data_IF_927519450881
#
_entry.id   IF_927519450881
#
_cell.length_a   1.000
_cell.length_b   1.000
_cell.length_c   1.000
_cell.angle_alpha   90.00
_cell.angle_beta   90.00
_cell.angle_gamma   90.00
#
_symmetry.space_group_name_H-M   'P 1'
#
loop_
_entity.id
_entity.type
_entity.pdbx_description
1 polymer ?
#
# COMPACT_ATOMS: atom_id res chain seq x y z
N UNK A 1 7.02 15.45 -7.24
CA UNK A 1 7.72 14.53 -7.32
C UNK A 1 7.02 13.03 -7.27
N UNK A 2 7.04 11.81 -8.14
CA UNK A 2 6.81 10.72 -7.63
C UNK A 2 7.34 9.80 -6.97
N UNK A 3 6.90 9.15 -5.76
CA UNK A 3 7.62 7.80 -4.98
C UNK A 3 7.02 6.74 -5.55
N UNK A 4 7.99 6.06 -6.37
CA UNK A 4 7.76 4.58 -6.95
C UNK A 4 8.03 3.28 -5.87
N UNK A 5 7.33 2.43 -6.14
CA UNK A 5 7.27 1.32 -5.03
C UNK A 5 6.55 -0.40 -5.97
N UNK A 6 7.46 -1.19 -5.56
CA UNK A 6 7.60 -2.46 -6.20
C UNK A 6 6.53 -2.95 -5.10
N UNK A 7 5.18 -3.94 -5.20
CA UNK A 7 5.13 -4.57 -4.71
C UNK A 7 4.92 -6.01 -4.59
N UNK A 8 5.32 -6.32 -3.79
CA UNK A 8 5.89 -7.76 -3.48
C UNK A 8 4.97 -8.49 -2.62
N UNK A 9 5.05 -10.04 -2.98
CA UNK A 9 4.36 -10.55 -2.28
C UNK A 9 5.34 -11.85 -1.74
N UNK A 10 5.44 -11.57 -0.03
CA UNK A 10 6.29 -12.72 0.53
C UNK A 10 5.79 -13.99 0.53
N UNK A 11 4.95 -14.41 0.40
CA UNK A 11 4.12 -16.08 0.34
C UNK A 11 4.23 -16.41 -1.34
N UNK A 12 4.54 -15.64 -2.33
CA UNK A 12 5.07 -16.06 -3.53
C UNK A 12 6.50 -16.13 -3.54
N UNK A 13 7.17 -16.20 -3.08
CA UNK A 13 8.59 -16.16 -2.75
C UNK A 13 9.18 -14.62 -3.23
N UNK A 14 8.59 -13.62 -3.21
CA UNK A 14 8.76 -12.33 -3.34
C UNK A 14 8.71 -12.02 -4.75
N UNK A 15 7.97 -12.40 -5.11
CA UNK A 15 7.36 -12.20 -6.40
C UNK A 15 6.66 -10.25 -6.69
N UNK A 16 6.95 -9.98 -7.73
CA UNK A 16 5.93 -8.11 -7.78
C UNK A 16 5.13 -9.00 -8.50
N UNK A 17 3.75 -8.45 -7.61
CA UNK A 17 2.55 -8.48 -8.39
C UNK A 17 1.94 -6.90 -8.86
N UNK A 18 2.88 -5.78 -7.90
CA UNK A 18 2.29 -4.90 -8.79
C UNK A 18 3.34 -3.63 -8.61
N UNK A 19 2.70 -2.42 -8.42
CA UNK A 19 3.44 -1.42 -8.42
C UNK A 19 2.72 0.12 -7.79
N UNK A 20 3.51 0.69 -6.39
CA UNK A 20 2.50 1.83 -5.86
C UNK A 20 2.97 2.92 -6.11
N UNK A 21 2.53 3.70 -6.45
CA UNK A 21 3.07 5.31 -6.46
C UNK A 21 2.06 6.04 -5.59
N UNK A 22 3.19 7.07 -5.43
CA UNK A 22 2.53 8.44 -4.25
C UNK A 22 3.16 9.59 -4.97
N UNK A 23 2.29 10.83 -5.24
CA UNK A 23 2.72 11.78 -6.09
C UNK A 23 2.60 12.76 -4.67
N UNK A 24 4.12 12.99 -4.30
CA UNK A 24 4.24 14.16 -2.69
C UNK A 24 3.78 15.53 -3.63
N UNK A 25 3.23 16.26 -4.55
CA UNK A 25 2.89 17.10 -4.81
C UNK A 25 1.56 17.23 -4.39
N UNK A 26 0.93 16.40 -5.49
CA UNK A 26 -0.98 16.47 -5.27
C UNK A 26 -1.63 15.71 -3.97
N UNK A 27 -0.58 14.77 -3.46
CA UNK A 27 -0.51 13.75 -2.31
C UNK A 27 -1.72 12.45 -2.92
N UNK A 28 -1.61 12.21 -4.53
CA UNK A 28 -2.23 11.28 -4.59
C UNK A 28 -1.82 9.62 -4.86
N UNK A 29 -2.29 8.73 -4.61
CA UNK A 29 -2.05 7.48 -4.68
C UNK A 29 -2.41 6.97 -6.11
N UNK A 30 -1.59 6.11 -6.33
CA UNK A 30 -1.94 5.37 -7.43
C UNK A 30 -1.34 3.66 -7.26
N UNK A 31 -2.00 2.41 -8.35
CA UNK A 31 -1.52 1.39 -7.88
C UNK A 31 -1.79 0.13 -9.27
N UNK A 32 -1.11 0.05 -9.38
CA UNK A 32 -0.85 -1.27 -10.56
C UNK A 32 -0.46 -2.64 -9.86
N UNK A 33 -1.62 -3.49 -10.66
CA UNK A 33 -1.82 -4.73 -10.26
C UNK A 33 -1.12 -5.85 -11.76
N UNK A 34 0.17 -6.38 -11.14
CA UNK A 34 0.27 -7.57 -12.65
C UNK A 34 -0.55 -7.89 -13.05
N UNK A 35 -0.75 -8.40 -14.66
CA UNK A 35 -1.56 -9.11 -15.00
C UNK A 35 -1.44 -10.42 -15.51
N UNK A 36 -0.18 -10.84 -14.90
CA UNK A 36 0.57 -12.14 -15.16
C UNK A 36 0.63 -13.01 -13.57
N UNK A 37 -0.24 -12.15 -12.86
CA UNK A 37 -0.92 -13.33 -11.59
C UNK A 37 -2.10 -13.42 -11.78
N UNK A 38 -1.89 -14.90 -11.21
CA UNK A 38 -3.16 -15.28 -11.14
C UNK A 38 -4.23 -14.65 -10.39
N UNK A 39 -5.72 -14.38 -10.68
CA UNK A 39 -6.20 -13.83 -9.18
C UNK A 39 -6.62 -14.84 -7.57
N UNK A 40 -6.37 -15.77 -8.12
CA UNK A 40 -6.22 -16.93 -7.02
C UNK A 40 -4.90 -17.19 -6.23
N UNK A 41 -4.29 -16.30 -6.81
CA UNK A 41 -2.98 -16.35 -6.17
C UNK A 41 -2.60 -14.96 -5.27
N UNK A 42 -3.45 -13.70 -5.64
CA UNK A 42 -3.17 -12.65 -4.79
C UNK A 42 -4.19 -12.65 -4.03
N UNK A 43 -3.57 -12.16 -2.37
CA UNK A 43 -4.16 -11.36 -1.18
C UNK A 43 -5.76 -10.93 -1.43
N UNK A 44 -6.73 -11.11 -0.53
CA UNK A 44 -8.13 -10.80 -0.39
C UNK A 44 -8.00 -9.35 -0.56
N UNK A 45 -7.01 -8.32 -0.65
CA UNK A 45 -6.85 -6.89 -0.59
C UNK A 45 -6.79 -6.54 -2.07
N UNK A 46 -6.22 -7.54 -2.87
CA UNK A 46 -6.39 -6.81 -4.50
C UNK A 46 -6.53 -8.08 -5.37
N UNK A 47 -7.40 -9.32 -4.82
CA UNK A 47 -7.94 -10.58 -5.62
C UNK A 47 -9.39 -9.75 -5.80
N UNK A 48 -10.00 -8.93 -5.23
CA UNK A 48 -11.14 -8.36 -5.96
C UNK A 48 -11.28 -7.48 -7.22
N UNK A 49 -10.52 -6.82 -7.18
CA UNK A 49 -9.94 -5.81 -8.38
C UNK A 49 -9.53 -6.66 -9.35
N UNK A 50 -8.83 -7.68 -8.89
CA UNK A 50 -8.66 -8.76 -10.41
C UNK A 50 -9.52 -9.37 -10.90
N UNK A 51 -10.45 -9.35 -9.92
CA UNK A 51 -11.53 -10.84 -10.15
C UNK A 51 -12.47 -9.83 -11.22
N UNK A 52 -12.85 -8.66 -10.85
CA UNK A 52 -13.28 -7.58 -12.06
C UNK A 52 -12.54 -6.63 -13.19
N UNK A 53 -11.54 -7.48 -13.24
CA UNK A 53 -10.20 -6.93 -14.59
C UNK A 53 -9.97 -6.06 -14.43
N UNK A 54 -9.68 -5.15 -12.83
CA UNK A 54 -9.41 -4.07 -12.06
C UNK A 54 -8.02 -3.47 -12.29
N UNK A 55 -7.19 -3.58 -13.06
CA UNK A 55 -5.57 -3.69 -13.33
C UNK A 55 -4.92 -2.22 -12.58
N UNK A 56 -5.72 -1.23 -12.95
CA UNK A 56 -5.27 -0.11 -12.57
C UNK A 56 -5.97 0.84 -11.34
N UNK A 57 -5.13 1.40 -10.16
CA UNK A 57 -6.20 1.47 -9.58
C UNK A 57 -6.02 2.99 -9.47
N UNK A 58 -7.00 4.20 -9.17
CA UNK A 58 -6.81 5.37 -8.71
C UNK A 58 -6.76 5.48 -7.80
N UNK A 59 -7.03 7.60 -7.48
CA UNK A 59 -6.54 7.57 -5.98
C UNK A 59 -7.48 7.01 -4.75
N UNK A 60 -8.63 7.05 -5.14
CA UNK A 60 -9.80 6.18 -4.27
C UNK A 60 -9.78 5.38 -3.82
N UNK A 61 -9.03 4.07 -5.01
CA UNK A 61 -9.15 2.91 -4.39
C UNK A 61 -7.90 2.12 -3.64
N UNK A 62 -6.80 3.24 -4.75
CA UNK A 62 -5.13 3.22 -3.74
C UNK A 62 -5.69 3.21 -2.12
N UNK A 63 -5.89 4.52 -1.97
CA UNK A 63 -6.12 4.95 -0.69
C UNK A 63 -6.73 4.32 0.23
N UNK A 64 -8.23 3.60 -0.25
CA UNK A 64 -8.37 2.35 0.80
C UNK A 64 -7.73 1.03 0.90
N UNK A 65 -6.67 0.83 0.06
CA UNK A 65 -5.90 -0.18 0.07
C UNK A 65 -4.94 0.14 1.19
N UNK A 66 -4.39 1.74 1.04
CA UNK A 66 -3.67 1.82 2.24
C UNK A 66 -3.89 1.78 3.56
N UNK A 67 -5.35 2.69 3.49
CA UNK A 67 -6.17 2.66 5.00
C UNK A 67 -6.32 1.48 5.25
N UNK A 68 -6.34 0.04 4.83
CA UNK A 68 -6.80 -1.03 5.54
C UNK A 68 -5.53 -1.48 5.82
N UNK A 69 -4.34 -1.58 5.96
CA UNK A 69 -2.69 -1.18 6.00
C UNK A 69 -2.37 -0.97 7.54
N UNK A 70 -2.76 0.50 7.22
CA UNK A 70 -2.26 1.43 8.61
C UNK A 70 -3.03 1.34 9.73
N UNK A 71 -2.60 2.41 11.11
CA UNK A 71 -3.28 2.73 11.50
C UNK A 71 -4.24 3.67 11.47
N UNK A 72 -5.88 3.53 11.89
CA UNK A 72 -6.59 4.23 11.85
C UNK A 72 -6.70 5.64 12.67
N UNK A 73 -7.14 6.96 12.05
CA UNK A 73 -7.01 8.16 13.02
C UNK A 73 -7.40 8.15 14.24
N UNK A 74 -8.67 6.95 14.35
CA UNK A 74 -9.71 7.72 15.24
C UNK A 74 -9.03 6.35 16.59
N UNK A 75 -7.48 5.69 16.39
CA UNK A 75 -6.76 4.85 17.24
C UNK A 75 -6.53 5.74 18.99
N UNK A 76 -7.17 5.19 20.06
CA UNK A 76 -6.91 6.17 20.81
C UNK A 76 -5.20 6.25 21.26
N UNK A 77 -4.29 5.28 21.14
CA UNK A 77 -2.79 5.71 21.17
C UNK A 77 -2.12 6.37 19.75
N UNK A 78 -3.19 7.27 19.29
CA UNK A 78 -2.05 7.44 18.02
C UNK A 78 -1.77 8.68 17.95
N UNK A 79 -1.95 9.68 19.16
CA UNK A 79 -0.84 10.48 19.55
C UNK A 79 0.49 9.76 20.04
N UNK A 80 0.65 8.80 20.62
CA UNK A 80 1.71 8.24 21.41
C UNK A 80 2.48 7.59 19.86
N UNK A 81 2.20 6.68 18.83
CA UNK A 81 2.68 6.56 17.66
C UNK A 81 2.99 7.35 17.24
N UNK A 82 2.49 8.67 16.61
CA UNK A 82 3.31 9.96 15.83
C UNK A 82 4.11 10.62 16.55
N UNK A 83 4.29 10.63 17.74
CA UNK A 83 5.02 11.15 19.03
C UNK A 83 6.60 9.92 18.54
N UNK A 84 6.08 9.00 18.60
CA UNK A 84 7.34 8.12 19.05
C UNK A 84 7.71 7.42 17.51
N UNK A 85 7.83 8.13 16.20
CA UNK A 85 7.68 7.89 15.05
C UNK A 85 8.67 9.36 14.38
N UNK A 86 8.33 10.64 15.45
CA UNK A 86 8.47 11.83 15.07
C UNK A 86 7.70 12.56 14.11
N UNK A 87 6.41 12.53 14.25
CA UNK A 87 5.52 12.66 13.20
C UNK A 87 4.01 13.59 13.90
N UNK A 88 4.26 15.04 12.86
CA UNK A 88 3.83 16.34 13.65
C UNK A 88 2.25 15.53 13.39
N UNK A 89 1.53 15.34 12.67
CA UNK A 89 0.03 15.06 12.12
C UNK A 89 0.17 13.47 11.23
N UNK A 90 -1.14 13.18 11.40
CA UNK A 90 -1.70 11.59 11.10
C UNK A 90 -1.57 12.03 9.25
N UNK A 91 -0.95 11.08 8.79
CA UNK A 91 -0.32 11.10 7.40
C UNK A 91 -0.60 9.48 6.97
N UNK A 92 -1.20 9.19 6.09
CA UNK A 92 -1.76 7.61 5.46
C UNK A 92 -0.14 7.31 5.14
N UNK A 93 0.84 8.17 4.14
CA UNK A 93 1.64 7.67 3.05
C UNK A 93 3.04 7.75 4.32
N UNK A 94 3.09 8.17 5.45
CA UNK A 94 3.84 7.92 6.34
C UNK A 94 3.75 6.83 6.84
N UNK A 95 3.01 6.74 7.23
CA UNK A 95 2.42 5.60 8.07
C UNK A 95 2.81 4.40 7.76
N UNK A 96 2.14 4.35 6.12
CA UNK A 96 2.68 2.92 5.29
C UNK A 96 4.53 2.88 5.12
N UNK A 97 4.94 3.87 5.11
CA UNK A 97 6.24 4.07 5.05
C UNK A 97 7.19 3.22 6.07
N UNK A 98 6.49 3.37 7.49
CA UNK A 98 6.67 2.63 8.94
C UNK A 98 7.26 1.36 8.50
N UNK A 99 6.04 0.50 7.85
CA UNK A 99 6.10 -0.56 8.02
C UNK A 99 6.20 -1.32 6.42
N UNK A 100 6.65 0.06 5.66
CA UNK A 100 6.42 -0.88 3.92
C UNK A 100 5.33 -1.54 3.82
N UNK A 101 4.35 -0.90 4.30
CA UNK A 101 2.80 -1.58 4.04
C UNK A 101 2.77 -2.95 4.55
N UNK A 102 3.76 -3.66 5.58
CA UNK A 102 3.08 -4.73 6.03
C UNK A 102 2.49 -4.89 7.15
N UNK A 103 1.38 -5.73 7.14
CA UNK A 103 0.49 -6.11 8.12
C UNK A 103 0.50 -7.34 8.38
N UNK A 104 -1.07 -7.63 9.08
CA UNK A 104 -1.34 -8.91 9.61
C UNK A 104 -2.25 -10.04 8.65
N UNK A 105 -2.79 -8.86 7.68
CA UNK A 105 -3.63 -9.40 7.13
C UNK A 105 -3.24 -10.49 5.59
N UNK A 106 -1.80 -10.09 5.10
CA UNK A 106 -1.47 -10.72 4.34
C UNK A 106 0.49 -10.44 4.11
N UNK A 107 0.89 -11.42 3.22
CA UNK A 107 3.05 -10.84 3.40
C UNK A 107 2.53 -10.04 2.43
N UNK A 108 1.83 -9.08 1.48
CA UNK A 108 2.57 -7.98 0.84
C UNK A 108 3.14 -7.03 1.45
N UNK A 109 4.46 -6.45 0.65
CA UNK A 109 5.34 -5.29 1.33
C UNK A 109 5.82 -4.42 0.14
N UNK A 110 6.11 -2.97 0.57
CA UNK A 110 6.67 -1.89 -0.37
C UNK A 110 8.29 -2.25 -0.44
N UNK A 111 8.47 -2.26 -1.89
CA UNK A 111 10.46 -2.14 -2.07
C UNK A 111 10.63 -0.78 -2.89
N UNK A 112 11.33 0.44 -2.53
CA UNK A 112 11.54 1.52 -3.36
C UNK A 112 12.33 0.97 -4.62
N UNK A 113 11.85 2.03 -5.71
CA UNK A 113 11.83 1.76 -6.94
C UNK A 113 12.75 3.43 -7.41
N UNK A 114 13.75 3.68 -8.30
CA UNK A 114 14.09 4.42 -8.55
C UNK A 114 12.78 5.24 -9.78
N UNK A 115 12.37 6.12 -9.94
CA UNK A 115 11.55 6.69 -10.76
C UNK A 115 12.00 6.78 -12.02
#
# INVERSE_FOLDING_TARGET
>A
MLRIFAVHDGSLGGRQVGTFVYDTVSKQFSMTIAKDVQSDDLPLSLEGFANRQKYSLAHEDALRWVRGRVCPPGRHNMRDILTDNSLKEYDEFELLMLTMARCDKDDLYLEPRSP
#
